data_IF_751773832340
#
_entry.id   IF_751773832340
#
_cell.length_a   1.000
_cell.length_b   1.000
_cell.length_c   1.000
_cell.angle_alpha   90.00
_cell.angle_beta   90.00
_cell.angle_gamma   90.00
#
_symmetry.space_group_name_H-M   'P 1'
#
loop_
_entity.id
_entity.type
_entity.pdbx_description
1 polymer ?
#
# COMPACT_ATOMS: atom_id res chain seq x y z
N UNK A 1 26.23 -41.47 43.65
CA UNK A 1 25.14 -41.34 42.90
C UNK A 1 25.02 -39.68 42.84
N UNK A 2 25.49 -39.15 41.89
CA UNK A 2 25.43 -37.38 41.67
C UNK A 2 24.47 -37.57 40.36
N UNK A 3 23.69 -36.65 40.63
CA UNK A 3 22.87 -35.86 39.91
C UNK A 3 22.88 -34.75 39.14
N UNK A 4 23.75 -35.07 37.94
CA UNK A 4 24.24 -33.34 36.98
C UNK A 4 23.40 -33.05 36.52
N UNK A 5 22.80 -31.88 36.65
CA UNK A 5 21.35 -30.96 35.99
C UNK A 5 22.24 -30.47 35.09
N UNK A 6 21.88 -30.84 33.81
CA UNK A 6 22.54 -30.26 32.15
C UNK A 6 21.15 -29.08 32.09
N UNK A 7 21.72 -27.91 32.66
CA UNK A 7 20.79 -26.92 32.02
C UNK A 7 21.11 -26.18 29.56
N UNK A 8 19.91 -27.12 29.61
CA UNK A 8 19.70 -26.12 28.07
C UNK A 8 19.24 -25.03 28.05
N UNK A 9 20.18 -23.97 28.31
CA UNK A 9 19.84 -22.77 28.11
C UNK A 9 19.44 -22.60 26.27
N UNK A 10 18.15 -22.42 26.12
CA UNK A 10 17.86 -22.41 24.83
C UNK A 10 18.03 -20.84 24.34
N UNK A 11 18.96 -20.90 23.63
CA UNK A 11 18.92 -19.48 22.94
C UNK A 11 17.88 -19.21 22.07
N UNK A 12 17.13 -18.29 22.29
CA UNK A 12 16.05 -17.67 21.77
C UNK A 12 17.11 -16.43 21.26
N UNK A 13 17.10 -17.11 19.76
CA UNK A 13 17.42 -15.77 18.99
C UNK A 13 16.32 -14.81 18.75
N UNK A 14 16.98 -13.80 19.43
CA UNK A 14 15.78 -12.65 19.20
C UNK A 14 16.02 -12.74 17.72
N UNK A 15 14.98 -12.17 16.98
CA UNK A 15 14.47 -12.07 15.67
C UNK A 15 15.04 -10.65 15.57
N UNK A 16 15.63 -9.86 14.58
CA UNK A 16 15.73 -8.67 14.16
C UNK A 16 14.97 -8.39 13.77
N UNK A 17 14.74 -7.01 14.37
CA UNK A 17 13.65 -5.93 14.22
C UNK A 17 13.48 -5.52 12.63
N UNK A 18 11.94 -6.17 12.33
CA UNK A 18 12.31 -5.79 11.15
C UNK A 18 12.13 -4.46 10.68
N UNK A 19 12.77 -4.36 9.47
CA UNK A 19 12.55 -2.91 8.86
C UNK A 19 11.58 -1.87 8.84
N UNK A 20 11.70 -0.68 9.47
CA UNK A 20 10.50 0.02 9.66
C UNK A 20 9.98 0.72 8.10
N UNK A 21 9.02 0.44 8.22
CA UNK A 21 8.07 0.76 6.93
C UNK A 21 8.74 2.24 6.44
N UNK A 22 9.18 2.30 5.35
CA UNK A 22 9.65 3.83 4.74
C UNK A 22 8.69 4.76 5.17
N UNK A 23 8.50 5.90 5.49
CA UNK A 23 7.68 6.88 5.96
C UNK A 23 7.19 7.55 4.23
N UNK A 24 5.91 7.18 4.04
CA UNK A 24 5.41 7.57 2.91
C UNK A 24 4.92 9.31 3.33
N UNK A 25 4.94 10.03 2.54
CA UNK A 25 4.56 11.50 2.46
C UNK A 25 3.06 11.99 3.15
N UNK A 26 2.69 12.41 3.92
CA UNK A 26 1.68 12.52 4.46
C UNK A 26 0.98 13.55 3.50
N UNK A 27 0.77 13.73 2.49
CA UNK A 27 0.00 14.45 1.17
C UNK A 27 -0.49 13.23 0.41
N UNK A 28 0.34 12.60 0.13
CA UNK A 28 -0.01 11.30 -0.76
C UNK A 28 -1.34 9.98 0.17
N UNK A 29 -1.26 10.08 1.65
CA UNK A 29 -2.01 9.48 2.67
C UNK A 29 -3.44 9.65 2.41
N UNK A 30 -4.34 8.54 1.92
CA UNK A 30 -5.58 8.36 1.77
C UNK A 30 -6.15 7.81 0.99
N UNK A 31 -7.60 7.75 0.52
CA UNK A 31 -8.30 7.06 -0.86
C UNK A 31 -8.25 7.88 -1.68
N UNK A 32 -7.85 7.55 -3.32
CA UNK A 32 -7.69 7.92 -4.48
C UNK A 32 -8.45 6.91 -5.28
N UNK A 33 -9.17 7.91 -6.22
CA UNK A 33 -9.94 7.29 -6.96
C UNK A 33 -9.45 7.34 -8.57
N UNK A 34 -9.60 6.30 -9.81
CA UNK A 34 -9.53 7.46 -11.06
C UNK A 34 -9.61 8.50 -11.40
N UNK A 35 -8.44 9.46 -12.12
CA UNK A 35 -8.78 10.76 -12.62
C UNK A 35 -9.80 10.81 -13.97
N UNK A 36 -11.05 10.39 -13.34
CA UNK A 36 -11.53 10.33 -14.66
C UNK A 36 -13.48 10.20 -14.05
N UNK A 37 -14.46 10.90 -14.70
CA UNK A 37 -15.86 10.98 -14.39
C UNK A 37 -16.59 9.81 -13.66
N UNK A 38 -16.14 8.55 -13.79
CA UNK A 38 -16.42 7.27 -12.77
C UNK A 38 -15.62 7.41 -11.83
N UNK A 39 -14.72 7.44 -11.21
CA UNK A 39 -13.40 7.92 -10.06
C UNK A 39 -14.44 8.75 -9.36
N UNK A 40 -14.78 10.03 -9.97
CA UNK A 40 -15.28 11.24 -9.34
C UNK A 40 -17.05 10.47 -8.53
N UNK A 41 -17.08 9.77 -9.26
CA UNK A 41 -18.92 9.07 -9.02
C UNK A 41 -18.99 8.07 -7.97
N UNK A 42 -17.20 7.48 -8.26
CA UNK A 42 -16.93 6.59 -6.74
C UNK A 42 -16.84 7.17 -5.88
N UNK A 43 -15.86 8.27 -5.88
CA UNK A 43 -15.73 8.82 -4.47
C UNK A 43 -17.06 9.04 -3.57
N UNK A 44 -17.93 9.71 -4.45
CA UNK A 44 -19.08 10.55 -4.16
C UNK A 44 -19.90 9.98 -3.18
N UNK A 45 -19.97 8.19 -3.68
CA UNK A 45 -20.72 7.64 -2.99
C UNK A 45 -19.79 6.80 -2.22
N UNK A 46 -18.53 6.79 -2.09
CA UNK A 46 -17.72 6.18 -1.01
C UNK A 46 -18.06 7.01 0.24
N UNK A 47 -17.75 8.18 0.51
CA UNK A 47 -18.02 9.53 1.02
C UNK A 47 -19.47 9.44 2.10
N UNK A 48 -20.24 9.25 1.26
CA UNK A 48 -21.76 8.89 2.37
C UNK A 48 -21.80 7.81 2.43
N UNK A 49 -21.14 6.33 2.83
CA UNK A 49 -21.29 5.38 3.36
C UNK A 49 -20.88 5.14 4.96
N UNK A 50 -21.95 4.49 5.51
CA UNK A 50 -21.74 3.92 6.53
C UNK A 50 -20.42 3.67 7.23
N UNK A 51 -20.33 2.71 6.44
CA UNK A 51 -19.11 1.29 6.41
C UNK A 51 -19.22 1.30 4.90
N UNK A 52 -17.81 1.24 4.93
CA UNK A 52 -17.36 1.25 3.55
C UNK A 52 -16.32 -0.30 3.19
N UNK A 53 -16.44 -1.37 4.04
CA UNK A 53 -16.26 -2.40 4.59
C UNK A 53 -17.22 -3.22 4.16
N UNK A 54 -19.06 -2.92 4.21
CA UNK A 54 -19.89 -3.74 4.08
C UNK A 54 -19.49 -4.38 2.45
N UNK A 55 -19.46 -5.40 2.34
CA UNK A 55 -19.57 -6.52 1.27
C UNK A 55 -18.10 -6.41 0.71
N UNK A 56 -17.09 -7.04 1.87
CA UNK A 56 -15.84 -7.39 1.89
C UNK A 56 -14.79 -6.30 0.87
N UNK A 57 -15.09 -4.65 0.62
CA UNK A 57 -14.61 -3.69 0.29
C UNK A 57 -14.94 -3.61 -1.18
N UNK A 58 -15.80 -4.15 -1.90
CA UNK A 58 -16.43 -3.72 -2.93
C UNK A 58 -16.86 -2.13 -3.42
N UNK A 59 -16.90 -1.40 -2.39
CA UNK A 59 -16.84 -0.03 -2.65
C UNK A 59 -15.88 0.64 -3.11
N UNK A 60 -14.46 -0.04 -2.69
CA UNK A 60 -13.18 0.63 -2.98
C UNK A 60 -12.79 -0.14 -4.00
N UNK A 61 -13.18 -1.06 -5.21
CA UNK A 61 -13.10 -1.74 -6.79
C UNK A 61 -12.40 -1.12 -7.50
N UNK A 62 -11.55 -0.85 -8.10
CA UNK A 62 -10.81 0.66 -8.14
C UNK A 62 -10.34 1.73 -8.24
N UNK A 63 -9.85 1.57 -6.57
CA UNK A 63 -9.58 2.74 -5.52
C UNK A 63 -8.13 2.41 -5.32
N UNK A 64 -7.65 3.34 -4.96
CA UNK A 64 -5.92 3.18 -4.42
C UNK A 64 -6.30 3.62 -3.13
N UNK A 65 -5.74 2.86 -2.13
CA UNK A 65 -5.10 3.43 -0.75
C UNK A 65 -3.94 3.56 -0.57
N UNK A 66 -3.38 4.50 0.18
CA UNK A 66 -2.07 4.89 0.20
C UNK A 66 -2.04 4.94 1.81
N UNK A 67 -1.17 4.41 2.37
CA UNK A 67 -0.81 3.97 4.02
C UNK A 67 0.66 4.39 4.43
N UNK A 68 1.29 4.63 5.46
CA UNK A 68 2.31 4.22 5.91
C UNK A 68 2.90 2.87 5.18
N UNK A 69 4.06 3.06 4.95
CA UNK A 69 4.75 1.33 3.88
C UNK A 69 4.33 0.31 2.28
N UNK A 70 2.96 1.12 2.48
CA UNK A 70 2.42 0.53 1.11
C UNK A 70 1.48 1.66 0.28
N UNK A 71 0.82 1.45 -1.55
CA UNK A 71 0.04 1.34 -1.92
C UNK A 71 -1.19 -0.21 -2.34
N UNK A 72 -1.91 0.07 -2.52
CA UNK A 72 -2.86 -1.19 -2.61
C UNK A 72 -4.11 -0.69 -3.46
N UNK A 73 -4.16 -1.19 -4.31
CA UNK A 73 -5.01 -1.03 -5.65
C UNK A 73 -6.16 -2.18 -5.37
N UNK A 74 -7.35 -1.79 -5.21
CA UNK A 74 -8.67 -3.17 -4.71
C UNK A 74 -9.40 -3.62 -6.25
N UNK A 75 -9.55 -4.55 -6.49
CA UNK A 75 -9.65 -4.91 -7.66
C UNK A 75 -10.95 -5.93 -7.50
N UNK A 76 -11.57 -6.13 -8.57
CA UNK A 76 -12.35 -7.50 -8.43
C UNK A 76 -12.70 -8.65 -7.31
N UNK A 77 -13.28 -8.92 -6.62
CA UNK A 77 -13.09 -10.21 -6.02
C UNK A 77 -12.07 -10.16 -4.80
N UNK A 78 -11.93 -9.11 -4.16
CA UNK A 78 -10.79 -9.03 -3.36
C UNK A 78 -9.42 -9.20 -3.71
N UNK A 79 -8.58 -9.08 -5.04
CA UNK A 79 -7.88 -9.75 -5.37
C UNK A 79 -6.92 -8.52 -5.66
N UNK A 80 -6.52 -7.65 -4.50
CA UNK A 80 -6.02 -6.23 -4.74
C UNK A 80 -4.74 -6.52 -5.42
N UNK A 81 -3.87 -5.51 -5.97
CA UNK A 81 -2.50 -5.29 -6.09
C UNK A 81 -1.58 -4.62 -4.98
N UNK A 82 -0.71 -5.20 -4.29
CA UNK A 82 -0.28 -4.86 -2.59
C UNK A 82 1.58 -3.90 -3.73
N UNK A 83 1.51 -2.74 -3.01
CA UNK A 83 3.34 -2.63 -3.16
C UNK A 83 3.07 -2.00 -2.02
N UNK A 84 4.09 -3.32 -1.61
CA UNK A 84 4.91 -3.00 -0.30
C UNK A 84 6.05 -2.34 -0.86
N UNK A 85 6.46 -1.08 -0.36
CA UNK A 85 7.65 0.25 -0.31
C UNK A 85 8.23 -0.59 0.88
N UNK A 86 9.70 -0.59 -0.31
CA UNK A 86 11.05 -0.82 0.49
C UNK A 86 11.47 0.27 0.92
N UNK A 87 11.76 1.30 -0.46
CA UNK A 87 12.03 2.45 -0.34
C UNK A 87 11.56 3.73 -0.85
N UNK A 88 11.87 4.92 -0.77
CA UNK A 88 11.12 5.89 -0.88
C UNK A 88 11.99 7.25 -0.91
N UNK A 89 11.95 7.82 -2.01
CA UNK A 89 13.61 8.75 -2.20
C UNK A 89 12.05 10.10 -2.38
N UNK A 90 12.37 11.23 -2.04
CA UNK A 90 12.20 12.52 -2.90
C UNK A 90 13.14 12.99 -4.05
N UNK A 91 12.83 13.24 -5.03
CA UNK A 91 13.35 13.68 -6.37
C UNK A 91 13.20 14.95 -6.42
N UNK A 92 11.99 15.49 -6.52
CA UNK A 92 11.59 16.89 -6.38
C UNK A 92 10.29 17.27 -5.65
N UNK A 93 10.11 18.67 -5.39
CA UNK A 93 8.92 18.66 -5.04
C UNK A 93 7.85 18.24 -5.29
N UNK A 94 6.69 17.34 -4.85
CA UNK A 94 5.66 16.62 -5.65
C UNK A 94 6.07 15.22 -6.44
N UNK A 95 7.36 15.04 -6.36
CA UNK A 95 8.38 13.97 -7.28
C UNK A 95 8.57 12.82 -6.46
N UNK A 96 8.06 11.37 -6.59
CA UNK A 96 9.35 10.76 -5.51
C UNK A 96 9.07 9.30 -6.51
N UNK A 97 10.86 8.92 -5.99
CA UNK A 97 11.09 7.44 -6.88
C UNK A 97 11.22 6.48 -5.80
N UNK A 98 9.96 5.34 -5.99
CA UNK A 98 10.42 4.05 -5.01
C UNK A 98 10.55 3.18 -5.51
N UNK A 99 11.14 2.08 -4.73
CA UNK A 99 11.13 0.48 -4.95
C UNK A 99 10.09 -0.31 -4.11
N UNK A 100 9.41 -1.03 -4.38
CA UNK A 100 8.55 -1.89 -3.52
C UNK A 100 8.64 -3.65 -4.11
N UNK A 101 8.11 -4.10 -3.30
CA UNK A 101 7.79 -5.60 -3.31
C UNK A 101 6.25 -5.83 -4.36
N UNK A 102 6.21 -6.39 -4.81
CA UNK A 102 4.35 -6.27 -5.99
C UNK A 102 3.74 -8.02 -5.09
N UNK A 103 2.81 -7.93 -4.26
CA UNK A 103 1.96 -8.87 -4.05
C UNK A 103 0.67 -8.65 -4.60
N UNK A 104 -0.18 -9.56 -5.05
CA UNK A 104 -1.16 -10.26 -5.00
C UNK A 104 -2.19 -10.56 -4.66
N UNK A 105 -3.07 -9.94 -3.90
CA UNK A 105 -4.03 -10.58 -3.11
C UNK A 105 -3.67 -10.38 -1.81
N UNK A 106 -2.73 -10.15 -1.22
CA UNK A 106 -2.05 -10.11 -0.32
C UNK A 106 -0.78 -9.42 -0.18
N UNK A 107 -0.51 -9.27 0.86
CA UNK A 107 1.27 -8.43 0.90
C UNK A 107 1.82 -9.17 0.95
N UNK A 108 3.45 -8.93 0.22
CA UNK A 108 4.02 -10.23 0.10
C UNK A 108 4.86 -10.47 0.75
N UNK A 109 5.56 -11.62 0.78
CA UNK A 109 6.74 -11.86 2.12
C UNK A 109 7.86 -11.87 1.40
N UNK A 110 9.30 -11.48 2.61
CA UNK A 110 10.27 -11.91 2.11
C UNK A 110 10.64 -12.61 1.33
N UNK A 111 10.90 -13.32 0.32
CA UNK A 111 11.56 -13.72 -0.73
C UNK A 111 10.55 -14.63 -1.58
N UNK A 112 9.15 -14.39 -1.96
CA UNK A 112 8.37 -14.94 -3.16
C UNK A 112 7.84 -12.84 -4.05
N UNK A 113 8.53 -12.20 -3.10
CA UNK A 113 8.30 -10.55 -4.02
C UNK A 113 9.58 -10.41 -5.09
N UNK A 114 8.51 -9.95 -6.15
CA UNK A 114 8.87 -9.48 -7.60
C UNK A 114 9.81 -7.70 -7.04
N UNK A 115 10.48 -7.52 -7.42
CA UNK A 115 10.60 -5.75 -7.35
C UNK A 115 10.22 -5.41 -8.15
N UNK A 116 9.64 -3.59 -8.27
CA UNK A 116 9.06 -3.29 -8.78
C UNK A 116 9.82 -1.64 -8.34
N UNK A 117 9.97 -0.91 -9.72
CA UNK A 117 9.95 0.52 -9.35
C UNK A 117 8.88 1.57 -9.31
N UNK A 118 8.60 2.50 -8.57
CA UNK A 118 7.48 3.58 -8.86
C UNK A 118 7.82 4.67 -8.85
N UNK A 119 7.30 5.23 -9.74
CA UNK A 119 7.63 7.23 -10.18
C UNK A 119 5.97 7.42 -9.57
N UNK A 120 6.22 8.57 -8.53
CA UNK A 120 5.16 9.07 -7.99
C UNK A 120 4.63 10.60 -7.94
N UNK A 121 4.40 11.41 -8.76
CA UNK A 121 4.22 12.69 -9.34
C UNK A 121 2.57 12.80 -8.38
N UNK A 122 2.71 14.19 -7.86
CA UNK A 122 1.52 14.46 -7.08
C UNK A 122 1.54 16.20 -7.73
N UNK A 123 0.55 16.63 -8.03
CA UNK A 123 0.14 17.66 -8.63
C UNK A 123 -1.58 18.20 -8.43
N UNK A 124 -1.13 18.82 -7.14
CA UNK A 124 -1.92 19.34 -5.94
C UNK A 124 -3.28 18.43 -5.79
N UNK A 125 -4.34 17.58 -6.32
CA UNK A 125 -5.18 16.49 -5.52
C UNK A 125 -4.85 15.47 -6.85
N UNK A 126 -3.93 15.40 -7.72
CA UNK A 126 -3.90 14.14 -8.76
C UNK A 126 -2.43 13.46 -8.62
N UNK A 127 -2.52 12.52 -8.51
CA UNK A 127 -1.48 11.53 -8.54
C UNK A 127 -1.41 10.50 -9.24
N UNK A 128 0.11 10.76 -9.95
CA UNK A 128 0.31 9.52 -11.26
C UNK A 128 0.82 8.85 -10.84
N UNK A 129 1.06 7.46 -10.73
CA UNK A 129 1.94 6.50 -10.30
C UNK A 129 2.38 5.61 -11.70
N UNK A 130 3.57 5.97 -12.22
CA UNK A 130 4.28 4.93 -13.22
C UNK A 130 5.14 3.63 -12.40
N UNK A 131 4.18 2.15 -12.72
CA UNK A 131 5.01 1.17 -12.02
C UNK A 131 5.93 0.92 -13.49
N UNK A 132 7.15 0.23 -13.44
CA UNK A 132 7.57 -0.17 -14.07
C UNK A 132 8.23 -2.01 -13.35
N UNK A 133 8.38 -2.81 -13.60
CA UNK A 133 8.55 -4.26 -13.72
C UNK A 133 9.34 -4.48 -14.67
N UNK A 134 10.33 -5.80 -14.52
CA UNK A 134 11.00 -6.42 -15.65
C UNK A 134 10.76 -6.19 -17.24
N UNK A 135 9.36 -6.60 -17.01
CA UNK A 135 8.63 -6.60 -18.88
C UNK A 135 7.52 -6.14 -18.74
N UNK A 136 7.03 -5.12 -18.11
CA UNK A 136 6.15 -4.59 -17.77
C UNK A 136 6.46 -3.25 -17.82
N UNK A 137 5.45 -1.96 -17.99
CA UNK A 137 5.06 -0.49 -17.35
C UNK A 137 3.90 -0.27 -17.72
N UNK A 138 3.56 0.05 -16.10
CA UNK A 138 1.66 0.99 -16.19
C UNK A 138 2.16 2.54 -15.95
N UNK A 139 1.04 3.48 -16.24
CA UNK A 139 0.61 4.03 -15.92
C UNK A 139 -0.48 4.50 -15.47
N UNK A 140 -0.81 4.68 -14.25
CA UNK A 140 -2.07 5.14 -13.76
C UNK A 140 -2.39 6.60 -13.14
N UNK A 141 -3.05 6.99 -13.39
CA UNK A 141 -3.51 8.69 -12.81
C UNK A 141 -4.81 8.46 -11.96
N UNK A 142 -4.77 9.34 -10.73
CA UNK A 142 -5.77 9.09 -9.47
C UNK A 142 -6.03 10.65 -9.47
N UNK A 143 -7.10 10.72 -8.30
CA UNK A 143 -7.49 11.83 -7.85
C UNK A 143 -8.06 11.74 -6.48
N UNK A 144 -7.28 13.08 -5.69
CA UNK A 144 -7.59 12.27 -4.32
C UNK A 144 -9.10 12.91 -3.45
N UNK A 145 -9.48 11.74 -3.40
CA UNK A 145 -10.80 11.27 -2.49
C UNK A 145 -10.90 11.49 -1.41
N UNK A 146 -10.31 10.91 -0.44
CA UNK A 146 -10.49 11.38 0.92
C UNK A 146 -9.61 10.58 1.96
N UNK A 147 -9.25 11.57 2.87
CA UNK A 147 -8.31 11.13 4.40
C UNK A 147 -9.15 9.73 5.03
N UNK A 148 -10.73 9.55 5.24
CA UNK A 148 -10.81 8.77 5.78
C UNK A 148 -10.65 7.56 5.43
N UNK A 149 -10.21 6.50 6.23
CA UNK A 149 -9.63 5.07 5.95
C UNK A 149 -10.49 4.58 6.22
N UNK A 150 -11.03 3.05 5.64
CA UNK A 150 -11.56 1.89 6.13
C UNK A 150 -11.48 1.80 7.83
N UNK A 151 -12.62 2.18 8.63
CA UNK A 151 -11.74 1.30 10.09
C UNK A 151 -11.92 2.81 10.88
N UNK A 152 -11.55 3.86 10.27
CA UNK A 152 -11.68 4.92 10.90
C UNK A 152 -13.22 5.28 11.50
N UNK A 153 -13.35 5.07 12.96
CA UNK A 153 -14.67 5.50 13.67
C UNK A 153 -14.63 6.89 13.43
N UNK A 154 -16.44 6.96 12.36
CA UNK A 154 -16.63 8.26 11.80
C UNK A 154 -17.26 9.30 12.90
#
# INVERSE_FOLDING_TARGET
MALVAGGAMGMAHAAAPLPEPPAVPAPLHGLWVGDDPEGQAQCDRYRVLADPWEHAGSAMVGMLLVRPGYLHEFSEYGEGTFYQLQQLRLRAPGRWQATAWLGIDQLPEPGDASPVELRLLLEGKRLTVETAGRDYRDVKRWRYCTARLPGDAG
#
